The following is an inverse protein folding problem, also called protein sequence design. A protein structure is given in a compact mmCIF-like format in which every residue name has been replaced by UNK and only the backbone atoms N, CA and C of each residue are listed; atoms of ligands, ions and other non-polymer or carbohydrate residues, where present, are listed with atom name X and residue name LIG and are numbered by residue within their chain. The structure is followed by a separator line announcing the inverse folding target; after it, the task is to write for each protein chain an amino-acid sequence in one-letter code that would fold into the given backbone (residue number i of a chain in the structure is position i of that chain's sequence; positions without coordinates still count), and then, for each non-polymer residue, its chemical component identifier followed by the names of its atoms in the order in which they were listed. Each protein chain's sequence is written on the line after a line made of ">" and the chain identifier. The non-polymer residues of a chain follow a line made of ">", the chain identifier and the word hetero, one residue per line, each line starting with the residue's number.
data_IF_382795140281
#
_entry.id   IF_382795140281
#
_cell.length_a   1.000
_cell.length_b   1.000
_cell.length_c   1.000
_cell.angle_alpha   90.00
_cell.angle_beta   90.00
_cell.angle_gamma   90.00
#
_symmetry.space_group_name_H-M   'P 1'
#
loop_
_entity.id
_entity.type
_entity.pdbx_description
1 polymer ?
#
# COMPACT_ATOMS: atom_id res chain seq x y z
N UNK A 1 -2.94 14.12 -4.27
CA UNK A 1 -3.42 12.30 -3.70
C UNK A 1 -2.11 11.41 -4.02
N UNK A 2 -1.37 10.87 -3.45
CA UNK A 2 -0.35 9.52 -3.48
C UNK A 2 -0.71 8.58 -5.00
N UNK A 3 0.08 8.80 -5.11
CA UNK A 3 -0.45 8.08 -7.54
C UNK A 3 1.02 7.07 -7.57
N UNK A 4 0.42 5.72 -7.24
CA UNK A 4 1.69 4.27 -7.81
C UNK A 4 1.15 4.00 -8.91
N UNK A 5 2.09 3.67 -9.98
CA UNK A 5 1.76 2.80 -11.35
C UNK A 5 1.57 1.54 -11.10
N UNK A 6 2.36 0.82 -10.22
CA UNK A 6 2.37 -0.57 -9.67
C UNK A 6 1.92 -0.74 -8.46
N UNK A 7 0.69 -1.55 -8.41
CA UNK A 7 0.18 -2.07 -7.27
C UNK A 7 1.27 -3.25 -6.66
N UNK A 8 1.38 -4.06 -5.74
CA UNK A 8 1.46 -5.17 -4.99
C UNK A 8 0.60 -5.49 -4.27
N UNK A 9 0.09 -6.68 -4.31
CA UNK A 9 -0.52 -7.10 -3.15
C UNK A 9 0.05 -8.31 -2.25
N UNK A 10 0.38 -8.07 -1.23
CA UNK A 10 1.41 -9.37 -0.58
C UNK A 10 0.74 -10.25 0.28
N UNK A 11 0.72 -11.61 0.62
CA UNK A 11 0.68 -12.40 0.69
C UNK A 11 1.43 -12.63 2.05
N UNK A 12 0.85 -13.99 2.65
CA UNK A 12 1.63 -14.23 4.06
C UNK A 12 3.34 -14.30 4.21
N UNK A 13 4.13 -13.29 5.04
CA UNK A 13 5.38 -13.43 4.96
C UNK A 13 6.19 -12.09 3.84
N UNK A 14 5.11 -11.04 3.22
CA UNK A 14 5.46 -9.84 2.42
C UNK A 14 5.16 -8.68 3.53
N UNK A 15 5.88 -8.38 4.58
CA UNK A 15 5.29 -7.22 5.13
C UNK A 15 5.97 -5.95 5.00
N UNK A 16 7.46 -6.38 4.27
CA UNK A 16 8.15 -4.82 3.75
C UNK A 16 8.47 -5.43 2.51
N UNK A 17 9.20 -4.28 1.82
CA UNK A 17 9.73 -4.64 0.72
C UNK A 17 10.70 -4.02 0.61
N UNK A 18 12.46 -4.62 0.45
CA UNK A 18 13.80 -4.17 0.72
C UNK A 18 13.99 -3.29 -0.55
N UNK A 19 14.19 -2.13 -0.21
CA UNK A 19 14.89 -1.49 -1.05
C UNK A 19 13.58 0.01 -1.27
N UNK A 20 12.60 -0.12 -1.04
CA UNK A 20 11.08 0.78 -0.76
C UNK A 20 11.64 2.06 -0.23
N UNK A 21 11.81 3.13 -0.60
CA UNK A 21 11.79 4.44 -0.06
C UNK A 21 11.04 5.17 -0.19
N UNK A 22 11.23 6.50 0.43
CA UNK A 22 9.80 7.74 1.01
C UNK A 22 8.43 6.89 1.03
N UNK A 23 8.59 6.00 2.33
CA UNK A 23 7.43 5.72 2.47
C UNK A 23 6.19 6.10 3.29
N UNK A 24 4.80 6.33 2.61
CA UNK A 24 3.75 6.66 2.79
C UNK A 24 2.43 6.10 3.29
N UNK A 25 1.94 5.73 4.10
CA UNK A 25 0.91 5.02 4.33
C UNK A 25 -0.56 6.21 3.84
N UNK A 26 -1.55 5.31 3.72
CA UNK A 26 -3.03 6.08 2.67
C UNK A 26 -3.88 5.17 3.63
N UNK A 27 -4.68 5.17 4.79
CA UNK A 27 -6.08 4.93 5.14
C UNK A 27 -7.05 5.79 3.75
N UNK A 28 -7.99 4.92 3.16
CA UNK A 28 -8.49 5.22 2.55
C UNK A 28 -10.46 4.56 2.42
N UNK A 29 -11.12 5.04 2.00
CA UNK A 29 -12.36 4.15 2.23
C UNK A 29 -12.79 3.70 0.59
N UNK A 30 -13.56 3.11 0.48
CA UNK A 30 -14.07 2.69 -0.95
C UNK A 30 -15.91 2.84 -0.77
N UNK A 31 -16.03 2.66 -1.71
CA UNK A 31 -18.04 1.82 -1.74
C UNK A 31 -18.47 0.80 -1.29
N UNK A 32 -17.02 -0.13 -1.50
CA UNK A 32 -17.00 -1.34 -1.26
C UNK A 32 -16.71 -1.91 -0.05
N UNK A 33 -16.39 -1.12 0.68
CA UNK A 33 -15.75 -0.79 2.47
C UNK A 33 -14.30 -0.53 2.23
N UNK A 34 -13.65 -0.94 3.55
CA UNK A 34 -12.68 -0.76 3.49
C UNK A 34 -11.77 -2.05 2.92
N UNK A 35 -9.94 -1.09 2.42
CA UNK A 35 -9.39 -2.26 2.31
C UNK A 35 -8.89 -3.17 3.90
N UNK A 36 -7.97 -4.19 3.28
CA UNK A 36 -7.44 -5.56 4.36
C UNK A 36 -6.72 -4.77 5.48
N UNK A 37 -5.85 -3.77 4.44
CA UNK A 37 -5.33 -2.72 5.75
C UNK A 37 -4.71 -1.20 4.94
N UNK A 38 -4.02 -0.23 5.62
CA UNK A 38 -3.90 0.83 5.07
C UNK A 38 -2.74 0.59 4.03
N UNK A 39 -2.71 1.20 3.04
CA UNK A 39 -1.94 1.37 1.54
C UNK A 39 -0.71 2.07 1.93
N UNK A 40 0.42 1.22 1.53
CA UNK A 40 1.87 1.70 1.74
C UNK A 40 1.85 2.30 0.40
N UNK A 41 2.59 3.35 0.03
CA UNK A 41 3.00 3.88 -1.05
C UNK A 41 5.05 4.24 -1.01
N UNK A 42 5.29 4.07 -2.13
CA UNK A 42 6.74 4.27 -1.68
C UNK A 42 7.69 4.26 -3.19
N UNK A 43 8.75 4.93 -3.70
CA UNK A 43 9.91 4.45 -4.70
C UNK A 43 10.85 3.76 -4.85
#
# INVERSE_FOLDING_TARGET
>A
MPQAKIGVIGGTGLYDIEGLTDIEEVNIDTPFGKPSDAITIGK
#
